data_IF_733005398775
#
_entry.id   IF_733005398775
#
_cell.length_a   1.000
_cell.length_b   1.000
_cell.length_c   1.000
_cell.angle_alpha   90.00
_cell.angle_beta   90.00
_cell.angle_gamma   90.00
#
_symmetry.space_group_name_H-M   'P 1'
#
loop_
_entity.id
_entity.type
_entity.pdbx_description
1 polymer ?
#
# COMPACT_ATOMS: atom_id res chain seq x y z
N UNK A 1 2.39 7.25 8.77
CA UNK A 1 1.13 6.97 8.30
C UNK A 1 0.32 7.00 7.00
N UNK A 2 -0.25 6.13 6.40
CA UNK A 2 -0.90 6.43 5.73
C UNK A 2 -2.69 6.51 5.62
N UNK A 3 -3.02 6.44 4.58
CA UNK A 3 -4.70 6.76 4.76
C UNK A 3 -5.55 5.77 4.00
N UNK A 4 -4.78 4.36 4.37
CA UNK A 4 -5.43 2.36 4.34
C UNK A 4 -6.37 2.38 5.03
N UNK A 5 -6.34 3.09 6.21
CA UNK A 5 -7.01 2.53 7.00
C UNK A 5 -8.01 3.41 7.13
N UNK A 6 -7.99 4.69 7.02
CA UNK A 6 -9.13 5.65 7.45
C UNK A 6 -9.94 4.96 5.90
N UNK A 7 -9.31 4.54 4.73
CA UNK A 7 -10.12 4.67 3.74
C UNK A 7 -10.95 3.40 3.70
N UNK A 8 -10.83 2.09 4.35
CA UNK A 8 -11.03 1.20 4.64
C UNK A 8 -12.38 1.23 5.32
N UNK A 9 -12.07 2.44 6.67
CA UNK A 9 -13.26 2.39 7.71
C UNK A 9 -13.88 2.85 6.99
N UNK A 10 -14.04 3.80 5.95
CA UNK A 10 -15.02 4.57 5.38
C UNK A 10 -16.16 3.75 4.48
N UNK A 11 -15.40 2.91 4.07
CA UNK A 11 -16.10 1.64 3.50
C UNK A 11 -17.07 0.67 4.54
N UNK A 12 -16.04 0.91 5.44
CA UNK A 12 -17.32 -0.34 6.67
C UNK A 12 -16.53 -1.43 6.62
N UNK A 13 -15.34 -1.73 5.93
CA UNK A 13 -14.57 -2.90 6.21
C UNK A 13 -13.91 -3.19 7.47
N UNK A 14 -13.69 -4.36 7.41
CA UNK A 14 -12.36 -4.64 8.53
C UNK A 14 -11.03 -5.31 7.58
N UNK A 15 -10.40 -5.48 8.71
CA UNK A 15 -9.13 -5.19 7.68
C UNK A 15 -9.13 -6.70 6.76
N UNK A 16 -9.79 -7.97 7.71
CA UNK A 16 -10.07 -8.80 7.19
C UNK A 16 -10.50 -8.68 5.92
N UNK A 17 -11.74 -8.09 5.40
CA UNK A 17 -12.59 -7.67 4.52
C UNK A 17 -11.47 -7.24 3.40
N UNK A 18 -10.69 -5.93 3.41
CA UNK A 18 -9.54 -5.82 2.54
C UNK A 18 -8.89 -6.24 2.31
N UNK A 19 -8.27 -7.34 2.97
CA UNK A 19 -7.48 -8.36 3.03
C UNK A 19 -8.13 -9.10 1.90
N UNK A 20 -8.97 -9.50 2.44
CA UNK A 20 -9.73 -10.47 0.97
C UNK A 20 -10.17 -10.21 0.21
N UNK A 21 -10.86 -8.90 0.03
CA UNK A 21 -10.85 -7.94 -1.19
C UNK A 21 -9.83 -7.99 -2.46
N UNK A 22 -8.56 -7.43 -1.50
CA UNK A 22 -7.52 -7.06 -2.13
C UNK A 22 -6.49 -8.08 -2.71
N UNK A 23 -6.93 -9.82 -2.35
CA UNK A 23 -6.29 -10.77 -2.83
C UNK A 23 -5.06 -10.75 -1.79
N UNK A 24 -5.13 -10.61 -0.12
CA UNK A 24 -3.47 -10.40 0.27
C UNK A 24 -3.89 -11.13 1.65
N UNK A 25 -3.26 -11.22 2.43
CA UNK A 25 -3.26 -11.63 3.68
C UNK A 25 -3.69 -10.75 4.59
N UNK A 26 -4.58 -11.05 6.10
CA UNK A 26 -5.33 -9.85 6.77
C UNK A 26 -3.73 -9.16 7.43
N UNK A 27 -2.20 -10.32 7.66
CA UNK A 27 -1.20 -9.49 7.83
C UNK A 27 -0.68 -8.97 7.19
N UNK A 28 -0.57 -8.85 6.08
CA UNK A 28 -0.31 -7.69 5.16
C UNK A 28 -1.28 -6.56 5.02
N UNK A 29 -2.39 -6.67 5.36
CA UNK A 29 -2.71 -5.22 5.57
C UNK A 29 -2.47 -4.30 6.75
N UNK A 30 -2.69 -5.55 7.91
CA UNK A 30 -2.04 -4.82 8.91
C UNK A 30 -1.26 -3.70 8.95
N UNK A 31 -0.20 -4.54 8.23
CA UNK A 31 1.21 -3.91 8.56
C UNK A 31 1.35 -3.07 7.84
N UNK A 32 0.77 -2.78 6.45
CA UNK A 32 0.61 -1.76 5.55
C UNK A 32 0.03 -0.06 6.13
N UNK A 33 -0.81 -0.81 7.13
CA UNK A 33 -1.60 0.19 8.17
C UNK A 33 -0.93 0.37 8.80
N UNK A 34 0.37 -0.04 9.15
CA UNK A 34 1.04 0.74 10.04
C UNK A 34 2.11 1.39 9.44
N UNK A 35 2.33 1.69 8.23
CA UNK A 35 3.11 2.45 7.49
C UNK A 35 4.65 1.53 7.01
N UNK A 36 4.09 0.06 7.08
CA UNK A 36 5.36 -0.65 6.29
C UNK A 36 5.21 -1.05 5.17
N UNK A 37 6.27 -0.80 4.67
CA UNK A 37 6.75 -0.91 3.31
C UNK A 37 5.73 -2.56 2.45
N UNK A 38 5.67 -1.81 1.66
CA UNK A 38 5.18 -3.46 0.50
C UNK A 38 5.62 -3.24 -0.52
N UNK A 39 5.37 -4.41 -1.78
CA UNK A 39 5.75 -4.26 -2.34
C UNK A 39 4.59 -2.96 -3.84
N UNK A 40 5.13 -2.97 -4.67
CA UNK A 40 3.77 -2.11 -5.41
C UNK A 40 3.12 -3.64 -6.28
N UNK A 41 2.66 -4.59 -6.17
CA UNK A 41 1.79 -5.79 -6.89
C UNK A 41 0.86 -5.54 -5.41
N UNK A 42 1.47 -5.38 -4.34
CA UNK A 42 0.51 -5.34 -3.01
C UNK A 42 -0.31 -4.26 -2.96
N UNK A 43 0.82 -3.15 -3.08
CA UNK A 43 -0.05 -1.76 -2.75
C UNK A 43 -1.33 -1.47 -4.73
N UNK A 44 -0.91 -1.92 -5.53
CA UNK A 44 -1.71 -2.00 -6.46
C UNK A 44 -3.22 -2.89 -6.28
N UNK A 45 -3.10 -3.99 -5.34
CA UNK A 45 -4.05 -4.95 -5.35
C UNK A 45 -5.00 -3.77 -4.25
N UNK A 46 -4.06 -3.65 -3.03
CA UNK A 46 -4.93 -2.80 -1.77
C UNK A 46 -5.73 -1.45 -3.02
N UNK A 47 -5.00 -0.66 -3.68
CA UNK A 47 -6.06 0.38 -4.13
C UNK A 47 -6.85 -0.06 -5.05
N UNK A 48 -7.14 -1.38 -5.85
CA UNK A 48 -8.14 -1.97 -6.84
C UNK A 48 -8.98 -1.80 -6.10
N UNK A 49 -8.56 -3.03 -4.65
CA UNK A 49 -10.02 -3.10 -3.79
C UNK A 49 -10.68 -2.20 -3.17
N UNK A 50 -10.08 -0.89 -2.80
CA UNK A 50 -10.46 0.23 -2.40
C UNK A 50 -11.08 0.90 -3.62
N UNK A 51 -10.64 0.88 -4.95
CA UNK A 51 -11.56 1.35 -5.84
C UNK A 51 -10.57 3.02 -6.14
N UNK A 52 -9.13 2.88 -5.70
CA UNK A 52 -8.37 4.29 -5.72
C UNK A 52 -7.65 4.31 -7.39
N UNK A 53 -7.48 5.05 -7.85
CA UNK A 53 -6.24 4.91 -8.75
C UNK A 53 -4.91 5.30 -8.51
N UNK A 54 -4.31 4.64 -9.68
CA UNK A 54 -3.16 4.12 -9.26
C UNK A 54 -2.07 5.84 -8.59
N UNK A 55 -2.78 6.76 -10.03
CA UNK A 55 -1.88 8.19 -9.58
C UNK A 55 -1.94 8.28 -8.20
N UNK A 56 -3.69 7.98 -7.48
CA UNK A 56 -2.93 8.48 -6.23
C UNK A 56 -2.49 7.69 -5.27
N UNK A 57 -1.82 7.08 -5.35
CA UNK A 57 -1.00 5.80 -4.90
C UNK A 57 -0.37 6.48 -3.65
N UNK A 58 0.45 7.90 -3.88
CA UNK A 58 1.53 8.38 -2.77
C UNK A 58 0.28 8.97 -1.80
N UNK A 59 -0.97 9.52 -2.09
CA UNK A 59 -1.52 10.18 -0.99
C UNK A 59 -2.32 8.92 0.04
N UNK A 60 -2.20 7.97 -0.41
CA UNK A 60 -2.61 6.57 0.49
C UNK A 60 -1.58 6.07 1.07
N UNK A 61 -0.24 5.60 0.47
CA UNK A 61 0.82 5.03 0.87
C UNK A 61 2.13 6.01 1.78
N UNK A 62 1.76 7.30 1.06
CA UNK A 62 2.26 7.90 2.03
C UNK A 62 3.79 8.27 0.56
N UNK A 63 4.36 9.11 0.60
CA UNK A 63 5.86 9.05 -0.25
C UNK A 63 6.83 8.28 -0.08
N UNK A 64 6.89 8.00 -0.51
CA UNK A 64 8.33 7.14 -0.44
C UNK A 64 9.30 8.02 -0.03
N UNK A 65 10.01 7.57 0.71
CA UNK A 65 11.51 8.24 0.79
C UNK A 65 12.31 7.74 -0.04
N UNK A 66 12.36 8.63 -0.43
CA UNK A 66 13.65 8.07 -1.42
C UNK A 66 14.65 7.73 -1.01
N UNK A 67 13.84 7.68 -0.84
CA UNK A 67 14.82 7.36 -0.76
C UNK A 67 15.71 7.11 -0.94
N UNK A 68 16.58 7.20 -0.89
CA UNK A 68 17.10 7.31 -1.01
C UNK A 68 17.70 6.53 -1.03
N UNK A 69 18.27 6.12 -1.48
CA UNK A 69 19.20 5.38 -1.16
C UNK A 69 18.91 4.38 -1.84
N UNK A 70 17.70 4.06 -1.76
CA UNK A 70 17.62 3.15 -2.24
C UNK A 70 17.63 3.57 -3.34
N UNK A 71 17.01 3.81 -3.62
CA UNK A 71 16.73 3.83 -5.23
C UNK A 71 17.55 3.51 -5.72
N UNK A 72 18.19 5.31 -5.29
CA UNK A 72 19.82 4.91 -6.63
C UNK A 72 20.26 3.62 -6.61
N UNK A 73 20.59 3.03 -5.61
CA UNK A 73 21.11 2.23 -5.76
C UNK A 73 20.24 0.72 -6.36
N UNK A 74 19.38 0.57 -6.63
CA UNK A 74 18.45 -0.38 -6.85
C UNK A 74 18.51 0.32 -7.65
N UNK A 75 18.27 0.75 -8.69
CA UNK A 75 18.38 0.92 -9.58
C UNK A 75 19.30 0.74 -10.30
N UNK A 76 20.32 0.97 -9.44
CA UNK A 76 21.43 1.19 -10.29
C UNK A 76 21.37 -0.51 -10.56
N UNK A 77 21.43 -1.07 -9.78
CA UNK A 77 21.32 -2.66 -9.81
C UNK A 77 20.81 -2.90 -10.64
N UNK A 78 19.80 -2.29 -11.00
CA UNK A 78 18.88 -3.33 -11.61
C UNK A 78 19.17 -3.09 -13.00
N UNK A 79 20.04 -2.79 -13.58
CA UNK A 79 20.94 -2.97 -14.68
C UNK A 79 21.12 -3.98 -14.30
#
# INVERSE_FOLDING_TARGET
>A
MNRIRAARQAIGWTQTDLAHKANVSPRTIHAVEKGRPCRQATKRRILQALAVPWEMRFEYFGIARPVRRAAARDQARSA
#
